data_IF_463361109388
#
_entry.id   IF_463361109388
#
_cell.length_a   1.000
_cell.length_b   1.000
_cell.length_c   1.000
_cell.angle_alpha   90.00
_cell.angle_beta   90.00
_cell.angle_gamma   90.00
#
_symmetry.space_group_name_H-M   'P 1'
#
loop_
_entity.id
_entity.type
_entity.pdbx_description
1 polymer ?
#
# COMPACT_ATOMS: atom_id res chain seq x y z
N UNK A 1 -36.99 19.62 25.29
CA UNK A 1 -35.56 19.12 24.91
C UNK A 1 -34.78 18.00 24.55
N UNK A 2 -35.17 17.80 23.18
CA UNK A 2 -34.70 16.70 23.03
C UNK A 2 -33.85 16.68 21.74
N UNK A 3 -34.08 17.83 20.91
CA UNK A 3 -33.06 18.06 19.82
C UNK A 3 -31.79 18.16 19.79
N UNK A 4 -31.38 18.66 21.50
CA UNK A 4 -29.69 19.10 21.39
C UNK A 4 -29.14 17.35 21.39
N UNK A 5 -29.79 16.45 21.84
CA UNK A 5 -28.76 15.08 22.05
C UNK A 5 -28.13 14.32 20.74
N UNK A 6 -29.36 14.51 19.76
CA UNK A 6 -28.86 14.47 18.38
C UNK A 6 -27.47 14.93 17.59
N UNK A 7 -27.19 15.71 17.95
CA UNK A 7 -26.03 16.73 16.81
C UNK A 7 -24.91 16.40 17.40
N UNK A 8 -24.54 16.07 18.84
CA UNK A 8 -23.52 15.58 19.63
C UNK A 8 -22.88 13.54 19.34
N UNK A 9 -23.71 13.10 18.43
CA UNK A 9 -23.47 12.23 18.04
C UNK A 9 -22.53 11.86 16.76
N UNK A 10 -22.76 13.09 15.79
CA UNK A 10 -22.15 13.15 14.57
C UNK A 10 -21.10 13.80 14.48
N UNK A 11 -20.20 13.59 15.73
CA UNK A 11 -18.69 14.16 15.67
C UNK A 11 -17.81 13.20 16.17
N UNK A 12 -18.55 12.17 16.40
CA UNK A 12 -17.73 11.21 16.55
C UNK A 12 -16.53 10.58 15.48
N UNK A 13 -17.31 10.80 14.15
CA UNK A 13 -16.90 9.82 13.22
C UNK A 13 -15.61 10.36 12.35
N UNK A 14 -14.77 11.57 12.72
CA UNK A 14 -13.89 12.74 12.13
C UNK A 14 -12.65 12.16 12.73
N UNK A 15 -12.17 11.05 13.55
CA UNK A 15 -11.32 11.01 14.36
C UNK A 15 -10.14 9.77 13.17
N UNK A 16 -10.23 9.76 12.13
CA UNK A 16 -8.89 8.92 11.86
C UNK A 16 -8.07 10.00 10.85
N UNK A 17 -7.52 9.94 12.07
CA UNK A 17 -6.14 10.96 11.44
C UNK A 17 -5.70 10.27 10.43
N UNK A 18 -5.00 10.09 9.11
CA UNK A 18 -4.25 10.17 8.15
C UNK A 18 -3.03 10.71 8.72
N UNK A 19 -2.21 10.28 9.23
CA UNK A 19 -0.57 11.03 9.45
C UNK A 19 0.44 10.26 8.86
N UNK A 20 0.36 8.85 8.74
CA UNK A 20 1.50 8.38 8.47
C UNK A 20 1.68 7.57 6.87
N UNK A 21 0.43 7.23 6.66
CA UNK A 21 0.22 6.48 5.37
C UNK A 21 0.30 7.81 4.00
N UNK A 22 0.46 8.70 4.73
CA UNK A 22 0.40 10.06 3.55
C UNK A 22 2.17 10.78 3.17
N UNK A 23 2.84 10.18 4.12
CA UNK A 23 4.16 10.64 4.37
C UNK A 23 4.97 9.32 3.11
N UNK A 24 4.59 8.27 3.46
CA UNK A 24 5.23 7.36 2.27
C UNK A 24 4.61 7.00 1.29
N UNK A 25 5.93 6.41 0.57
CA UNK A 25 5.91 6.11 -0.81
C UNK A 25 6.31 4.80 -1.48
N UNK A 26 5.75 4.24 -1.93
CA UNK A 26 5.85 2.60 -1.87
C UNK A 26 6.69 2.76 -3.36
N UNK A 27 7.48 1.92 -3.94
CA UNK A 27 8.25 1.69 -4.85
C UNK A 27 7.93 -0.04 -5.30
N UNK A 28 7.80 -0.01 -6.45
CA UNK A 28 7.24 -1.61 -7.38
C UNK A 28 7.64 -1.61 -8.06
N UNK A 29 8.60 -3.19 -8.82
CA UNK A 29 8.91 -3.31 -10.37
C UNK A 29 7.98 -4.03 -10.98
N UNK A 30 7.61 -3.33 -11.80
CA UNK A 30 6.72 -4.03 -12.53
C UNK A 30 7.13 -5.42 -13.28
N UNK A 31 8.29 -5.08 -13.63
CA UNK A 31 8.85 -6.36 -14.46
C UNK A 31 9.05 -7.99 -13.15
N UNK A 32 8.78 -7.81 -11.65
CA UNK A 32 8.61 -8.28 -10.43
C UNK A 32 7.58 -9.09 -10.25
N UNK A 33 7.44 -9.77 -9.94
CA UNK A 33 5.73 -10.40 -9.59
C UNK A 33 6.08 -10.90 -8.13
N UNK A 34 7.09 -10.57 -7.41
CA UNK A 34 7.14 -10.64 -5.98
C UNK A 34 7.29 -9.07 -5.71
N UNK A 35 7.63 -8.17 -5.86
CA UNK A 35 7.76 -6.82 -5.62
C UNK A 35 6.25 -6.29 -5.70
N UNK A 36 5.61 -6.87 -7.17
CA UNK A 36 4.18 -5.76 -6.85
C UNK A 36 3.03 -7.19 -5.95
N UNK A 37 3.47 -7.99 -5.28
CA UNK A 37 2.67 -8.73 -4.34
C UNK A 37 3.36 -7.88 -3.15
N UNK A 38 4.33 -7.99 -2.78
CA UNK A 38 4.67 -7.22 -1.64
C UNK A 38 3.96 -5.53 -1.97
N UNK A 39 4.32 -5.39 -2.97
CA UNK A 39 3.94 -3.79 -2.67
C UNK A 39 2.61 -3.26 -2.74
N UNK A 40 1.67 -4.50 -3.20
CA UNK A 40 0.44 -4.57 -2.90
C UNK A 40 -0.45 -4.72 -1.35
N UNK A 41 0.39 -5.92 -1.34
CA UNK A 41 0.07 -6.25 0.52
C UNK A 41 0.72 -4.81 1.36
N UNK A 42 1.61 -4.87 1.41
CA UNK A 42 1.80 -3.21 2.48
C UNK A 42 0.96 -2.17 2.05
N UNK A 43 0.53 -1.83 0.87
CA UNK A 43 -0.06 -0.41 0.77
C UNK A 43 -1.23 -0.73 1.74
N UNK A 44 -2.00 -2.07 1.05
CA UNK A 44 -3.35 -2.45 1.58
C UNK A 44 -3.13 -2.28 3.42
N UNK A 45 -2.37 -2.89 4.00
CA UNK A 45 -1.91 -3.07 5.23
C UNK A 45 -1.84 -1.56 5.58
N UNK A 46 -1.22 -0.78 5.36
CA UNK A 46 -1.58 0.46 5.81
C UNK A 46 -1.85 1.45 5.27
N UNK A 47 -3.01 1.49 4.18
CA UNK A 47 -3.48 1.91 3.58
C UNK A 47 -3.17 3.26 3.08
N UNK A 48 -2.08 3.01 2.36
CA UNK A 48 -1.49 3.56 1.27
C UNK A 48 -1.86 4.28 -0.11
N UNK A 49 -2.34 5.43 -0.23
CA UNK A 49 -3.35 5.38 -1.58
C UNK A 49 -2.33 5.05 -2.98
N UNK A 50 -3.56 4.62 -3.79
CA UNK A 50 -2.84 4.44 -5.07
C UNK A 50 -1.51 4.91 -5.98
N UNK A 51 -1.85 6.48 -5.39
CA UNK A 51 -1.24 7.57 -6.09
C UNK A 51 0.31 7.65 -5.52
N UNK A 52 1.02 6.83 -4.80
CA UNK A 52 2.02 6.91 -3.73
C UNK A 52 2.80 5.86 -4.08
N UNK A 53 1.74 4.62 -5.16
CA UNK A 53 2.64 3.23 -5.63
C UNK A 53 3.28 4.02 -6.92
N UNK A 54 4.90 4.50 -6.95
CA UNK A 54 5.40 4.41 -7.97
C UNK A 54 5.91 3.02 -8.40
N UNK A 55 5.64 3.05 -9.93
CA UNK A 55 6.28 2.06 -10.78
C UNK A 55 7.03 2.15 -11.61
N UNK A 56 8.53 1.35 -11.38
CA UNK A 56 9.27 1.01 -11.82
C UNK A 56 9.34 -0.19 -12.59
N UNK A 57 9.81 -0.02 -14.09
CA UNK A 57 10.38 -1.03 -15.03
C UNK A 57 11.85 -1.40 -15.37
N UNK A 58 12.11 -2.34 -14.36
CA UNK A 58 13.90 -2.65 -14.44
C UNK A 58 14.07 -4.52 -14.36
N UNK A 59 14.62 -4.39 -15.69
CA UNK A 59 14.90 -6.19 -15.78
C UNK A 59 15.74 -6.90 -14.47
N UNK A 60 14.53 -8.20 -14.47
CA UNK A 60 15.06 -9.18 -13.20
C UNK A 60 16.01 -9.93 -13.25
N UNK A 61 16.43 -10.50 -14.51
CA UNK A 61 18.20 -10.53 -14.35
C UNK A 61 19.11 -9.38 -15.24
N UNK A 62 18.56 -8.46 -13.91
CA UNK A 62 19.57 -7.03 -13.87
C UNK A 62 20.88 -7.77 -13.23
N UNK A 63 21.82 -8.35 -14.04
CA UNK A 63 23.07 -7.91 -13.11
C UNK A 63 23.26 -7.07 -11.88
N UNK A 64 23.02 -6.03 -11.66
CA UNK A 64 23.23 -4.71 -10.79
C UNK A 64 22.42 -5.15 -9.42
N UNK A 65 21.45 -6.00 -9.66
CA UNK A 65 20.39 -6.10 -8.59
C UNK A 65 20.21 -7.40 -8.23
N UNK A 66 21.65 -8.47 -8.10
CA UNK A 66 21.70 -9.53 -7.82
C UNK A 66 20.92 -10.93 -7.96
N UNK A 67 20.06 -11.43 -7.10
CA UNK A 67 19.75 -12.87 -7.39
C UNK A 67 18.48 -12.90 -7.61
N UNK A 68 18.15 -13.30 -8.97
CA UNK A 68 16.79 -13.06 -9.44
C UNK A 68 15.93 -14.56 -9.16
N UNK A 69 16.58 -15.73 -8.28
CA UNK A 69 15.57 -17.03 -7.43
C UNK A 69 14.53 -16.40 -6.50
N UNK A 70 14.44 -15.69 -6.25
CA UNK A 70 13.17 -15.14 -5.48
C UNK A 70 11.75 -14.15 -6.02
N UNK A 71 11.97 -14.20 -7.44
CA UNK A 71 10.94 -13.72 -8.18
C UNK A 71 9.26 -14.26 -8.79
N UNK A 72 9.44 -15.54 -8.31
CA UNK A 72 7.84 -16.19 -8.24
C UNK A 72 7.22 -15.98 -7.31
N UNK A 73 5.46 -16.20 -7.55
CA UNK A 73 4.97 -16.29 -5.84
C UNK A 73 4.12 -17.41 -6.82
N UNK A 74 4.44 -18.77 -5.94
CA UNK A 74 3.49 -20.15 -5.68
C UNK A 74 2.25 -19.57 -5.05
N UNK A 75 0.52 -19.77 -5.95
CA UNK A 75 -0.26 -19.75 -5.35
C UNK A 75 -0.94 -21.04 -5.55
N UNK A 76 -0.90 -21.42 -4.46
CA UNK A 76 -1.83 -22.60 -3.73
C UNK A 76 -3.15 -22.75 -4.43
N UNK A 77 -4.02 -23.09 -5.32
CA UNK A 77 -5.11 -23.01 -5.92
C UNK A 77 -6.17 -23.63 -4.79
#
# INVERSE_FOLDING_TARGET
>A
MRAIFSILALTIILGCSPRDADRICVLVNDASPVSLAIGQAYAEARGIPQSRIIHLNIPVPDPALGDDRHESIEREA
#
